data_IF_505505135736
#
_entry.id   IF_505505135736
#
_cell.length_a   1.000
_cell.length_b   1.000
_cell.length_c   1.000
_cell.angle_alpha   90.00
_cell.angle_beta   90.00
_cell.angle_gamma   90.00
#
_symmetry.space_group_name_H-M   'P 1'
#
loop_
_entity.id
_entity.type
_entity.pdbx_description
1 polymer ?
#
# COMPACT_ATOMS: atom_id res chain seq x y z
N UNK A 1 17.89 -21.49 8.29
CA UNK A 1 16.70 -21.26 8.44
C UNK A 1 16.09 -19.95 8.44
N UNK A 2 15.94 -19.76 6.83
CA UNK A 2 15.12 -18.55 6.70
C UNK A 2 13.64 -18.13 7.34
N UNK A 3 13.53 -17.65 8.55
CA UNK A 3 12.15 -17.39 8.73
C UNK A 3 10.92 -16.67 7.74
N UNK A 4 10.17 -17.36 7.66
CA UNK A 4 9.44 -16.34 6.45
C UNK A 4 8.61 -15.69 7.36
N UNK A 5 9.17 -14.48 6.61
CA UNK A 5 8.80 -12.95 7.17
C UNK A 5 7.63 -13.00 5.99
N UNK A 6 6.21 -12.40 7.27
CA UNK A 6 5.02 -12.89 7.04
C UNK A 6 5.00 -11.61 6.11
N UNK A 7 4.22 -11.17 4.65
CA UNK A 7 3.65 -10.15 4.50
C UNK A 7 3.71 -8.92 5.39
N UNK A 8 3.94 -7.68 4.44
CA UNK A 8 3.63 -6.37 4.93
C UNK A 8 2.44 -6.11 5.84
N UNK A 9 1.61 -6.21 4.81
CA UNK A 9 -0.32 -6.27 5.03
C UNK A 9 -0.27 -7.21 6.03
N UNK A 10 -0.29 -8.51 6.42
CA UNK A 10 -0.31 -9.27 7.20
C UNK A 10 -0.12 -8.84 9.10
N UNK A 11 1.40 -8.36 8.41
CA UNK A 11 2.12 -7.57 10.10
C UNK A 11 1.34 -6.71 10.69
N UNK A 12 1.27 -5.95 9.26
CA UNK A 12 0.65 -4.53 10.01
C UNK A 12 -0.64 -5.06 10.95
N UNK A 13 -1.99 -5.58 9.89
CA UNK A 13 -3.26 -6.23 10.69
C UNK A 13 -2.88 -6.96 12.19
N UNK A 14 -1.80 -7.86 12.08
CA UNK A 14 -1.85 -8.26 13.79
C UNK A 14 -0.98 -7.51 14.70
N UNK A 15 -0.12 -6.35 14.19
CA UNK A 15 0.14 -5.26 14.78
C UNK A 15 -0.93 -4.52 15.30
N UNK A 16 -1.78 -3.91 15.04
CA UNK A 16 -2.81 -3.37 14.79
C UNK A 16 -4.10 -4.23 16.47
N UNK A 17 -3.98 -5.23 16.00
CA UNK A 17 -4.94 -6.07 17.00
C UNK A 17 -3.85 -6.31 18.83
N UNK A 18 -2.43 -5.78 18.49
CA UNK A 18 -1.74 -6.29 19.41
C UNK A 18 -1.63 -4.92 20.21
N UNK A 19 -1.82 -3.42 19.38
CA UNK A 19 -2.13 -2.43 20.13
C UNK A 19 -2.53 -1.82 21.08
N UNK A 20 -2.99 -2.92 22.22
CA UNK A 20 -4.11 -2.57 23.15
C UNK A 20 -3.52 -3.32 24.65
N UNK A 21 -2.57 -2.95 25.05
CA UNK A 21 -1.60 -3.06 25.92
C UNK A 21 -1.40 -1.87 26.82
N UNK A 22 -1.67 -0.77 26.52
CA UNK A 22 -1.79 0.53 27.31
C UNK A 22 -3.33 0.99 28.05
N UNK A 23 -4.55 0.22 27.97
CA UNK A 23 -5.62 -0.19 28.61
C UNK A 23 -5.28 -0.99 29.81
N UNK A 24 -4.26 -2.18 29.74
CA UNK A 24 -4.65 -3.37 30.92
C UNK A 24 -3.26 -1.99 32.19
N UNK A 25 -2.59 -1.63 31.34
CA UNK A 25 -2.04 -1.21 32.46
C UNK A 25 -2.44 -0.07 33.53
N UNK A 26 -3.71 0.60 32.95
CA UNK A 26 -4.66 1.41 33.78
C UNK A 26 -5.51 1.06 34.53
N UNK A 27 -6.00 -0.23 33.69
CA UNK A 27 -7.17 -0.79 34.88
C UNK A 27 -5.95 -1.65 35.92
N UNK A 28 -5.27 -2.04 35.44
CA UNK A 28 -4.49 -2.85 36.72
C UNK A 28 -3.96 -1.90 38.03
N UNK A 29 -3.46 -0.60 37.52
CA UNK A 29 -3.58 0.66 38.07
C UNK A 29 -4.68 1.05 39.08
N UNK A 30 -5.72 1.27 38.69
CA UNK A 30 -6.80 1.59 39.12
C UNK A 30 -7.44 0.25 40.25
N UNK A 31 -7.24 -0.67 39.45
CA UNK A 31 -7.69 -1.72 40.78
C UNK A 31 -6.82 -1.73 41.68
N UNK A 32 -5.58 -1.36 41.66
CA UNK A 32 -5.00 -1.61 42.70
C UNK A 32 -5.03 -0.65 43.81
N UNK A 33 -5.20 0.93 43.65
CA UNK A 33 -5.32 1.36 44.36
C UNK A 33 -6.98 1.73 44.71
N UNK A 34 -7.78 0.75 44.05
CA UNK A 34 -9.61 0.40 44.81
C UNK A 34 -8.51 -0.50 45.87
N UNK A 35 -8.13 -1.39 45.64
CA UNK A 35 -7.79 -2.73 47.14
C UNK A 35 -6.85 -1.57 47.68
N UNK A 36 -6.09 -1.06 47.51
CA UNK A 36 -5.33 0.23 49.04
C UNK A 36 -5.95 0.51 49.35
N UNK A 37 -7.29 1.57 48.93
CA UNK A 37 -8.34 2.47 49.32
C UNK A 37 -9.39 1.51 50.33
N UNK A 38 -9.26 0.21 49.93
CA UNK A 38 -10.39 -0.88 50.90
C UNK A 38 -9.35 -1.13 52.16
N UNK A 39 -8.36 -1.17 51.62
CA UNK A 39 -7.29 -1.83 53.07
C UNK A 39 -7.08 -0.47 54.45
N UNK A 40 -7.27 0.65 53.74
CA UNK A 40 -7.39 1.58 54.31
C UNK A 40 -8.48 2.38 55.18
N UNK A 41 -9.72 1.37 54.98
CA UNK A 41 -11.49 1.31 55.27
C UNK A 41 -11.09 0.94 57.09
N UNK A 42 -10.55 -0.10 57.58
CA UNK A 42 -10.23 0.13 59.22
C UNK A 42 -9.17 1.00 60.35
N UNK A 43 -8.64 1.86 58.79
CA UNK A 43 -8.12 3.68 59.22
C UNK A 43 -8.80 4.59 59.56
N UNK A 44 -9.52 4.76 58.47
CA UNK A 44 -10.36 6.35 57.95
C UNK A 44 -11.17 5.79 57.42
N UNK A 45 -12.57 5.01 58.27
CA UNK A 45 -13.87 4.93 56.75
C UNK A 45 -14.21 6.16 55.71
N UNK A 46 -13.95 7.38 55.94
CA UNK A 46 -14.92 8.23 55.50
C UNK A 46 -13.61 9.00 53.72
N UNK A 47 -12.28 8.66 54.31
CA UNK A 47 -11.24 8.90 53.85
C UNK A 47 -11.23 7.76 52.38
N UNK A 48 -11.34 6.07 53.39
CA UNK A 48 -11.63 4.81 52.35
C UNK A 48 -12.92 5.16 51.19
N UNK A 49 -13.71 5.35 51.84
CA UNK A 49 -14.78 5.61 51.00
C UNK A 49 -14.96 6.84 50.06
N UNK A 50 -14.41 7.86 50.03
CA UNK A 50 -14.39 9.20 49.06
C UNK A 50 -13.06 8.82 48.19
N UNK A 51 -11.94 7.99 48.21
CA UNK A 51 -10.98 7.46 47.68
C UNK A 51 -11.59 6.66 46.44
N UNK A 52 -12.35 5.79 47.30
CA UNK A 52 -12.76 4.62 46.25
C UNK A 52 -13.89 5.13 45.01
N UNK A 53 -14.96 5.89 45.56
CA UNK A 53 -15.70 6.92 44.64
C UNK A 53 -15.09 7.33 43.55
N UNK A 54 -13.92 8.29 43.93
CA UNK A 54 -13.31 9.33 42.89
C UNK A 54 -12.27 7.93 42.18
N UNK A 55 -11.47 6.81 42.52
CA UNK A 55 -11.10 5.95 41.70
C UNK A 55 -12.00 5.14 40.91
N UNK A 56 -13.06 4.67 41.22
CA UNK A 56 -14.29 4.31 40.15
C UNK A 56 -14.76 5.50 39.16
N UNK A 57 -14.57 6.76 39.71
CA UNK A 57 -14.66 7.53 38.62
C UNK A 57 -14.69 8.26 37.64
N UNK A 58 -12.52 7.82 37.89
CA UNK A 58 -11.48 8.19 37.13
C UNK A 58 -11.38 6.90 35.96
N UNK A 59 -11.43 5.01 36.61
CA UNK A 59 -11.81 4.24 35.85
C UNK A 59 -12.79 4.57 34.50
N UNK A 60 -14.26 5.58 35.35
CA UNK A 60 -15.09 5.34 34.37
C UNK A 60 -15.13 5.94 33.21
N UNK A 61 -14.30 7.48 33.65
CA UNK A 61 -13.75 8.42 32.66
C UNK A 61 -12.98 7.94 31.34
N UNK A 62 -11.89 7.17 32.26
CA UNK A 62 -10.73 6.24 31.45
C UNK A 62 -11.19 5.18 30.45
N UNK A 63 -12.71 4.26 31.14
CA UNK A 63 -13.52 3.47 30.15
C UNK A 63 -13.79 4.01 28.73
N UNK A 64 -14.57 5.22 29.18
CA UNK A 64 -15.38 6.23 28.29
C UNK A 64 -14.52 6.50 27.13
N UNK A 65 -13.48 7.18 27.56
CA UNK A 65 -12.79 8.00 26.71
C UNK A 65 -11.89 6.62 25.59
N UNK A 66 -11.83 5.26 26.89
CA UNK A 66 -10.88 4.24 26.10
C UNK A 66 -11.68 3.86 24.98
N UNK A 67 -13.00 2.84 25.58
CA UNK A 67 -13.83 2.41 24.50
C UNK A 67 -14.31 3.59 23.25
N UNK A 68 -15.22 4.53 23.69
CA UNK A 68 -15.41 5.54 23.08
C UNK A 68 -14.60 5.92 21.40
N UNK A 69 -13.46 6.05 22.12
CA UNK A 69 -12.54 7.18 21.16
C UNK A 69 -11.84 5.87 20.47
N UNK A 70 -11.07 4.83 21.34
CA UNK A 70 -10.99 3.45 20.89
C UNK A 70 -11.30 2.81 19.47
N UNK A 71 -12.41 2.77 20.18
CA UNK A 71 -13.01 1.64 19.44
C UNK A 71 -14.27 2.18 18.29
N UNK A 72 -14.51 3.63 18.45
CA UNK A 72 -15.12 4.30 17.55
C UNK A 72 -13.69 4.54 15.95
N UNK A 73 -12.48 4.68 16.39
CA UNK A 73 -11.40 4.98 15.92
C UNK A 73 -10.63 3.82 15.22
N UNK A 74 -10.53 2.34 15.78
CA UNK A 74 -10.41 1.47 15.40
C UNK A 74 -11.74 0.85 14.44
N UNK A 75 -12.90 0.84 14.75
CA UNK A 75 -13.85 0.47 13.72
C UNK A 75 -13.80 1.42 12.22
N UNK A 76 -13.48 2.58 12.52
CA UNK A 76 -13.26 3.66 11.65
C UNK A 76 -12.13 3.57 10.88
N UNK A 77 -11.39 3.44 11.04
CA UNK A 77 -9.71 2.79 11.05
C UNK A 77 -9.41 1.53 10.15
N UNK A 78 -10.37 0.84 10.36
CA UNK A 78 -10.20 -0.83 10.27
C UNK A 78 -10.86 -0.69 8.67
N UNK A 79 -12.41 0.17 8.34
CA UNK A 79 -12.99 0.35 7.35
C UNK A 79 -12.45 1.35 6.20
N UNK A 80 -11.51 1.89 6.63
CA UNK A 80 -11.10 3.25 5.93
C UNK A 80 -9.66 2.31 5.30
N UNK A 81 -8.55 1.56 6.34
CA UNK A 81 -7.87 0.79 5.72
C UNK A 81 -8.13 -0.53 4.71
N UNK A 82 -9.23 -0.94 5.12
CA UNK A 82 -9.52 -2.03 3.53
C UNK A 82 -9.74 -1.17 2.60
N UNK A 83 -10.17 0.05 2.66
CA UNK A 83 -10.61 0.85 0.97
C UNK A 83 -9.16 1.14 1.02
N UNK A 84 -8.27 1.80 1.96
CA UNK A 84 -7.25 2.12 1.48
C UNK A 84 -6.00 1.05 0.88
N UNK A 85 -6.20 -0.42 1.35
CA UNK A 85 -5.40 -1.29 1.19
C UNK A 85 -6.13 -1.89 -0.55
N UNK A 86 -7.68 -1.56 -0.71
CA UNK A 86 -8.25 -2.26 -2.16
C UNK A 86 -7.50 -0.88 -3.13
N UNK A 87 -7.40 0.36 -2.72
CA UNK A 87 -6.82 1.89 -3.82
C UNK A 87 -5.63 1.33 -4.28
N UNK A 88 -4.73 1.10 -2.66
CA UNK A 88 -3.26 0.95 -2.98
C UNK A 88 -3.38 -0.41 -4.12
N UNK A 89 -3.78 -1.66 -3.81
CA UNK A 89 -4.04 -2.73 -4.43
C UNK A 89 -4.17 -2.72 -6.00
N UNK A 90 -5.10 -1.97 -6.22
CA UNK A 90 -5.68 -1.80 -7.92
C UNK A 90 -4.87 -0.49 -8.26
N UNK A 91 -4.47 0.28 -7.64
CA UNK A 91 -3.49 1.22 -8.76
C UNK A 91 -1.94 0.61 -9.04
N UNK A 92 -1.57 -0.38 -8.02
CA UNK A 92 -0.09 -1.46 -8.06
C UNK A 92 -0.24 -2.21 -9.42
N UNK A 93 -1.73 -3.45 -9.35
CA UNK A 93 -2.25 -3.79 -10.66
C UNK A 93 -2.31 -3.30 -11.83
N UNK A 94 -2.69 -1.44 -11.40
CA UNK A 94 -3.08 -1.21 -13.34
C UNK A 94 -1.46 -1.22 -13.37
N UNK A 95 -0.92 -0.60 -12.65
CA UNK A 95 0.47 0.16 -12.87
C UNK A 95 1.35 -1.37 -14.08
N UNK A 96 0.89 -2.52 -12.77
CA UNK A 96 1.87 -3.36 -13.51
C UNK A 96 1.17 -3.85 -14.58
N UNK A 97 -0.21 -4.09 -15.53
CA UNK A 97 -0.72 -4.56 -16.55
C UNK A 97 -0.39 -3.34 -17.35
N UNK A 98 -0.01 -1.59 -17.27
CA UNK A 98 0.62 -1.00 -18.34
C UNK A 98 1.45 -0.80 -18.35
N UNK A 99 3.05 -1.00 -17.59
CA UNK A 99 4.20 -1.73 -17.82
C UNK A 99 4.15 -2.77 -18.59
N UNK A 100 3.49 -4.00 -18.24
CA UNK A 100 3.11 -5.41 -19.08
C UNK A 100 3.19 -4.72 -20.20
N UNK A 101 1.81 -3.96 -20.95
CA UNK A 101 1.16 -4.11 -22.08
C UNK A 101 1.84 -2.79 -23.12
N UNK A 102 2.47 -1.98 -22.18
CA UNK A 102 2.63 -0.59 -23.15
C UNK A 102 4.18 -0.29 -23.28
N UNK A 103 4.85 -0.68 -22.40
CA UNK A 103 6.67 -0.75 -22.35
C UNK A 103 6.92 -2.38 -22.80
N UNK A 104 6.68 -3.24 -22.34
CA UNK A 104 6.90 -4.74 -22.82
C UNK A 104 6.15 -5.74 -23.43
N UNK A 105 4.92 -5.09 -24.01
CA UNK A 105 4.66 -5.78 -25.74
C UNK A 105 3.83 -6.99 -24.68
N UNK A 106 3.14 -7.30 -23.48
CA UNK A 106 2.50 -8.27 -23.13
C UNK A 106 1.22 -8.21 -24.08
N UNK A 107 0.97 -9.52 -24.43
CA UNK A 107 -0.45 -10.16 -24.95
C UNK A 107 -1.25 -11.39 -24.32
N UNK A 108 -1.43 -11.50 -23.88
CA UNK A 108 -1.93 -13.32 -22.84
C UNK A 108 -2.64 -14.05 -23.90
N UNK A 109 -2.14 -14.89 -23.70
CA UNK A 109 -2.64 -15.68 -24.41
C UNK A 109 -3.58 -16.84 -23.81
N UNK A 110 -5.44 -15.88 -23.88
CA UNK A 110 -6.60 -16.76 -23.38
C UNK A 110 -7.45 -17.71 -23.82
N UNK A 111 -7.43 -19.28 -23.25
CA UNK A 111 -8.64 -19.92 -24.03
C UNK A 111 -9.97 -19.26 -23.70
N UNK A 112 -10.72 -19.38 -25.17
CA UNK A 112 -11.73 -18.52 -25.08
C UNK A 112 -12.95 -18.59 -23.94
N UNK A 113 -12.93 -20.27 -23.87
CA UNK A 113 -14.18 -20.74 -22.83
C UNK A 113 -13.73 -20.90 -21.65
N UNK A 114 -12.87 -20.42 -21.09
CA UNK A 114 -12.04 -20.52 -19.75
C UNK A 114 -13.64 -19.21 -18.50
N UNK A 115 -14.27 -19.47 -17.55
CA UNK A 115 -14.63 -18.66 -16.46
C UNK A 115 -14.03 -17.45 -16.52
N UNK A 116 -14.82 -16.20 -16.10
CA UNK A 116 -13.73 -14.86 -15.98
C UNK A 116 -12.80 -14.73 -14.74
N UNK A 117 -13.30 -15.47 -13.88
CA UNK A 117 -12.09 -15.35 -12.84
C UNK A 117 -10.91 -16.41 -13.25
N UNK A 118 -10.94 -17.69 -13.91
CA UNK A 118 -10.08 -18.46 -14.35
C UNK A 118 -9.12 -17.69 -15.28
N UNK A 119 -9.73 -17.14 -16.53
CA UNK A 119 -8.95 -15.87 -17.28
C UNK A 119 -8.33 -15.21 -16.54
N UNK A 120 -8.83 -14.53 -15.69
CA UNK A 120 -8.00 -13.25 -14.87
C UNK A 120 -6.87 -13.76 -14.39
N UNK A 121 -7.25 -15.25 -13.61
CA UNK A 121 -5.99 -16.10 -12.76
C UNK A 121 -4.75 -16.17 -13.58
N UNK A 122 -5.17 -16.92 -15.23
CA UNK A 122 -4.16 -17.09 -16.12
C UNK A 122 -3.30 -16.12 -16.58
N UNK A 123 -4.26 -15.14 -16.72
CA UNK A 123 -3.36 -13.58 -17.83
C UNK A 123 -2.97 -13.34 -16.30
N UNK A 124 -2.71 -13.11 -15.23
CA UNK A 124 -2.18 -12.99 -14.00
C UNK A 124 -0.64 -13.22 -13.59
N UNK A 125 -1.06 -14.34 -14.07
CA UNK A 125 0.36 -15.57 -13.53
C UNK A 125 0.95 -15.09 -15.29
N UNK A 126 0.90 -15.33 -16.30
CA UNK A 126 1.08 -15.09 -17.10
C UNK A 126 1.88 -13.81 -17.76
N UNK A 127 1.34 -12.51 -16.77
CA UNK A 127 2.00 -11.64 -16.69
C UNK A 127 2.84 -11.26 -15.54
N UNK A 128 2.62 -11.67 -15.05
CA UNK A 128 3.71 -12.24 -13.38
C UNK A 128 5.07 -13.03 -14.41
N UNK A 129 4.81 -14.45 -15.03
CA UNK A 129 6.10 -14.36 -15.43
C UNK A 129 6.92 -13.71 -16.56
N UNK A 130 5.99 -13.33 -17.55
CA UNK A 130 6.64 -12.47 -18.43
C UNK A 130 7.48 -11.13 -17.58
N UNK A 131 6.98 -10.60 -16.89
CA UNK A 131 7.75 -9.25 -15.61
C UNK A 131 9.15 -10.13 -15.31
N UNK A 132 8.79 -11.36 -14.79
CA UNK A 132 10.35 -11.99 -14.16
C UNK A 132 11.15 -12.36 -15.40
N UNK A 133 10.74 -12.65 -16.30
CA UNK A 133 11.93 -12.54 -17.35
C UNK A 133 12.55 -11.15 -18.11
N UNK A 134 11.61 -10.24 -17.88
CA UNK A 134 12.34 -9.20 -18.17
C UNK A 134 13.32 -8.63 -16.96
N UNK A 135 12.76 -8.70 -15.68
CA UNK A 135 13.81 -8.57 -14.65
C UNK A 135 15.53 -9.30 -15.03
N UNK A 136 14.93 -10.70 -15.41
CA UNK A 136 16.48 -11.27 -15.71
C UNK A 136 17.43 -10.46 -16.98
N UNK A 137 16.87 -9.52 -17.46
CA UNK A 137 17.82 -9.05 -18.83
C UNK A 137 18.81 -8.13 -17.79
N UNK A 138 19.62 -8.01 -19.17
CA UNK A 138 20.66 -6.91 -18.72
C UNK A 138 19.79 -5.67 -19.45
N UNK A 139 20.61 -4.65 -18.75
CA UNK A 139 20.08 -3.06 -18.62
C UNK A 139 20.23 -2.89 -20.40
N UNK A 140 21.27 -3.25 -21.08
CA UNK A 140 20.95 -2.90 -22.72
C UNK A 140 19.94 -3.60 -23.05
N UNK A 141 19.91 -5.19 -22.94
CA UNK A 141 18.81 -6.12 -23.44
C UNK A 141 17.45 -5.36 -23.40
N UNK A 142 17.41 -5.16 -22.36
CA UNK A 142 16.29 -4.18 -21.96
C UNK A 142 15.96 -3.02 -22.62
N UNK A 143 16.62 -2.00 -23.00
CA UNK A 143 16.53 -0.90 -23.41
C UNK A 143 15.74 -1.22 -25.10
N UNK A 144 16.91 -2.14 -25.58
CA UNK A 144 16.91 -2.44 -26.56
C UNK A 144 15.14 -2.91 -26.98
N UNK A 145 14.89 -3.69 -25.84
CA UNK A 145 13.37 -4.67 -26.05
C UNK A 145 12.41 -3.64 -26.06
N UNK A 146 12.44 -2.32 -25.20
CA UNK A 146 11.50 -1.88 -25.15
C UNK A 146 10.40 -1.17 -26.14
N UNK A 147 9.19 -1.97 -26.15
CA UNK A 147 8.38 -1.29 -27.22
C UNK A 147 7.80 0.28 -27.52
N UNK A 148 7.78 0.55 -28.67
CA UNK A 148 7.85 1.70 -29.09
C UNK A 148 6.54 2.47 -28.82
N UNK A 149 5.44 1.94 -28.60
CA UNK A 149 3.97 1.95 -28.05
C UNK A 149 4.35 2.98 -26.24
N UNK A 150 5.57 2.26 -25.85
CA UNK A 150 5.39 3.63 -24.44
C UNK A 150 5.42 4.84 -24.90
N UNK A 151 6.05 5.11 -25.62
CA UNK A 151 6.20 6.45 -26.09
C UNK A 151 5.52 7.38 -27.06
N UNK A 152 4.24 6.90 -27.18
CA UNK A 152 2.83 8.01 -27.81
C UNK A 152 2.13 8.53 -26.43
N UNK A 153 2.08 9.61 -26.83
CA UNK A 153 0.88 10.71 -25.74
C UNK A 153 -0.05 10.00 -25.18
N UNK A 154 -1.01 8.63 -24.96
CA UNK A 154 -1.71 8.05 -24.47
C UNK A 154 -0.96 7.32 -23.21
N UNK A 155 0.36 6.79 -23.75
CA UNK A 155 0.74 6.33 -22.19
C UNK A 155 1.51 7.53 -21.12
N UNK A 156 1.99 8.36 -21.65
CA UNK A 156 2.28 9.73 -21.04
C UNK A 156 1.27 9.97 -20.26
N UNK A 157 -0.06 10.47 -21.10
CA UNK A 157 -1.11 10.21 -19.93
C UNK A 157 -1.52 9.06 -18.92
N UNK A 158 -1.30 8.17 -19.31
CA UNK A 158 -1.38 6.81 -18.24
C UNK A 158 -0.54 6.79 -17.37
N UNK A 159 0.51 6.74 -17.80
CA UNK A 159 1.66 6.64 -16.52
C UNK A 159 1.86 7.89 -15.39
N UNK A 160 1.01 8.96 -16.14
CA UNK A 160 1.17 10.45 -15.05
C UNK A 160 0.12 10.01 -14.66
N UNK A 161 -1.11 9.78 -14.94
CA UNK A 161 -2.20 9.61 -14.09
C UNK A 161 -1.85 8.86 -13.08
N UNK A 162 -1.42 7.62 -13.34
CA UNK A 162 -1.02 6.36 -12.20
C UNK A 162 -0.13 7.51 -10.87
N UNK A 163 1.07 7.98 -11.33
CA UNK A 163 1.64 8.61 -10.95
C UNK A 163 0.86 9.78 -9.29
N UNK A 164 -0.12 10.49 -10.17
CA UNK A 164 -0.74 11.66 -9.38
C UNK A 164 -1.77 10.68 -8.66
N UNK A 165 -2.43 9.46 -8.75
CA UNK A 165 -3.27 8.80 -7.77
C UNK A 165 -2.36 8.27 -7.27
N UNK A 166 -1.08 7.73 -7.21
CA UNK A 166 -0.38 7.33 -6.08
C UNK A 166 -0.15 8.41 -5.14
N UNK A 167 -0.07 9.45 -5.68
CA UNK A 167 0.27 11.05 -4.53
C UNK A 167 -1.04 11.22 -4.32
N UNK A 168 -2.06 11.22 -4.52
CA UNK A 168 -3.84 11.54 -4.17
C UNK A 168 -3.24 10.36 -2.91
N UNK A 169 -3.24 9.15 -2.87
CA UNK A 169 -3.33 8.18 -1.74
C UNK A 169 -2.55 8.54 -0.66
N UNK A 170 -1.21 8.70 -0.73
CA UNK A 170 -0.37 9.16 -0.10
C UNK A 170 -0.64 10.76 0.67
N UNK A 171 -1.51 11.62 0.33
CA UNK A 171 -1.77 12.79 0.86
C UNK A 171 -3.13 12.65 0.90
N UNK A 172 -4.27 11.75 1.36
CA UNK A 172 -5.42 11.85 1.92
C UNK A 172 -4.82 11.39 3.45
N UNK A 173 -5.79 12.00 4.02
CA UNK A 173 -5.88 12.50 5.39
C UNK A 173 -5.43 11.36 6.31
N UNK A 174 -5.79 10.17 5.69
CA UNK A 174 -5.41 8.59 6.55
C UNK A 174 -4.13 7.73 6.27
N UNK A 175 -3.17 8.81 5.39
CA UNK A 175 -2.04 8.27 5.14
C UNK A 175 -0.98 8.21 6.11
N UNK A 176 -1.44 8.87 7.16
CA UNK A 176 -0.59 9.18 8.70
C UNK A 176 -0.91 7.56 9.29
N UNK A 177 -1.87 6.66 8.80
CA UNK A 177 -2.18 5.53 9.65
C UNK A 177 -1.42 4.16 8.42
N UNK A 178 -0.51 4.60 7.27
CA UNK A 178 -0.02 3.82 6.59
C UNK A 178 0.99 2.90 7.28
N UNK A 179 1.62 1.97 7.14
CA UNK A 179 3.19 1.62 7.56
C UNK A 179 4.32 2.48 6.89
N UNK A 180 5.01 3.15 7.56
CA UNK A 180 6.04 3.73 6.65
C UNK A 180 7.09 2.66 5.45
N UNK A 181 7.38 1.76 5.86
CA UNK A 181 7.29 0.75 4.64
C UNK A 181 7.04 1.25 3.71
N UNK A 182 5.55 0.84 3.58
CA UNK A 182 4.31 0.83 2.65
C UNK A 182 4.81 2.30 1.94
N UNK A 183 4.52 3.46 2.82
CA UNK A 183 4.67 4.81 2.68
C UNK A 183 5.93 4.84 1.82
N UNK A 184 7.25 4.26 1.80
CA UNK A 184 8.18 4.61 1.35
C UNK A 184 8.21 4.02 0.12
N UNK A 185 7.51 3.18 -0.70
CA UNK A 185 7.67 1.99 -1.61
C UNK A 185 6.69 2.94 -2.50
N UNK A 186 5.47 3.35 -2.22
CA UNK A 186 4.61 4.07 -2.89
C UNK A 186 5.32 5.58 -3.16
N UNK A 187 5.87 6.15 -2.57
CA UNK A 187 7.08 7.14 -2.82
C UNK A 187 7.62 6.77 -3.70
N UNK A 188 8.54 5.79 -3.95
CA UNK A 188 9.43 5.69 -4.51
C UNK A 188 8.74 5.38 -6.05
N UNK A 189 7.61 4.78 -5.80
CA UNK A 189 6.83 4.30 -6.92
C UNK A 189 6.36 5.29 -7.39
N UNK A 190 6.00 6.84 -7.14
CA UNK A 190 5.50 7.91 -7.83
C UNK A 190 6.76 8.33 -7.99
N UNK A 191 7.68 8.61 -7.66
CA UNK A 191 9.08 9.51 -8.25
C UNK A 191 9.53 8.40 -9.65
N UNK A 192 9.42 7.19 -9.67
CA UNK A 192 9.86 6.31 -10.61
C UNK A 192 8.92 6.32 -11.53
N UNK A 193 7.54 6.71 -11.79
CA UNK A 193 6.65 7.15 -12.70
C UNK A 193 6.73 8.09 -12.85
N UNK A 194 6.75 9.57 -12.33
CA UNK A 194 7.39 11.00 -12.95
C UNK A 194 8.61 11.03 -13.70
N UNK A 195 9.02 9.78 -13.39
CA UNK A 195 10.49 10.14 -13.70
C UNK A 195 10.43 9.13 -15.13
N UNK A 196 9.93 8.12 -15.58
CA UNK A 196 9.45 7.22 -16.36
C UNK A 196 8.50 8.51 -17.63
N UNK A 197 7.69 9.18 -17.06
CA UNK A 197 6.86 9.96 -17.58
C UNK A 197 7.89 11.40 -18.15
N UNK A 198 9.04 11.98 -17.68
CA UNK A 198 10.41 12.39 -18.18
C UNK A 198 10.89 11.79 -19.29
N UNK A 199 11.36 10.64 -19.19
CA UNK A 199 11.85 9.82 -20.08
C UNK A 199 11.08 9.77 -21.25
N UNK A 200 10.03 9.34 -21.37
CA UNK A 200 8.94 9.59 -22.84
C UNK A 200 8.90 11.00 -23.15
N UNK A 201 8.37 11.89 -22.87
CA UNK A 201 8.56 13.02 -22.76
C UNK A 201 10.40 13.63 -23.99
N UNK A 202 11.35 13.06 -23.09
CA UNK A 202 12.27 13.05 -23.87
C UNK A 202 12.44 12.51 -25.23
N UNK A 203 11.95 11.60 -24.87
CA UNK A 203 12.54 10.66 -26.43
C UNK A 203 11.64 11.61 -27.30
N UNK A 204 10.30 11.80 -26.88
CA UNK A 204 9.15 12.60 -28.65
C UNK A 204 9.81 14.01 -28.86
N UNK A 205 10.64 14.62 -27.97
CA UNK A 205 11.46 15.91 -28.28
C UNK A 205 12.62 15.61 -29.45
N UNK A 206 12.66 14.48 -29.82
CA UNK A 206 13.64 13.95 -30.80
C UNK A 206 12.60 14.26 -32.27
N UNK A 207 11.23 14.57 -32.64
CA UNK A 207 10.56 14.95 -32.97
C UNK A 207 10.57 16.54 -33.42
N UNK A 208 10.83 17.15 -32.32
CA UNK A 208 11.61 18.80 -32.71
C UNK A 208 12.65 19.42 -33.09
N UNK A 209 13.87 18.17 -32.83
CA UNK A 209 14.81 18.41 -32.58
C UNK A 209 15.43 17.51 -33.45
N UNK A 210 16.01 17.86 -34.94
CA UNK A 210 16.51 16.97 -35.99
C UNK A 210 17.10 16.45 -35.71
N UNK A 211 18.31 17.00 -35.76
CA UNK A 211 19.50 17.69 -35.87
C UNK A 211 19.88 16.28 -34.71
N UNK A 212 19.54 16.33 -33.44
CA UNK A 212 19.71 16.15 -32.21
C UNK A 212 18.87 14.54 -31.69
N UNK A 213 17.78 13.94 -33.37
CA UNK A 213 17.14 13.49 -32.83
C UNK A 213 17.60 11.92 -32.13
N UNK A 214 18.61 11.35 -32.56
CA UNK A 214 19.15 9.98 -32.02
C UNK A 214 19.42 10.39 -30.77
N UNK A 215 20.11 11.33 -30.07
CA UNK A 215 20.50 11.34 -28.94
C UNK A 215 18.99 11.83 -27.98
N UNK A 216 17.82 12.43 -28.36
CA UNK A 216 16.84 12.12 -27.66
C UNK A 216 16.51 10.84 -27.47
N UNK A 217 16.03 9.97 -28.66
CA UNK A 217 15.92 8.98 -28.38
C UNK A 217 16.45 7.93 -27.20
N UNK A 218 17.88 8.09 -27.76
CA UNK A 218 18.47 6.96 -27.05
C UNK A 218 18.45 7.43 -25.63
N UNK A 219 18.95 8.59 -25.00
CA UNK A 219 19.07 9.61 -23.59
C UNK A 219 17.33 8.83 -22.98
N UNK A 220 16.55 9.00 -23.95
CA UNK A 220 14.92 8.40 -23.18
C UNK A 220 14.84 7.22 -23.09
N UNK A 221 14.66 6.43 -24.41
CA UNK A 221 14.48 5.35 -24.12
C UNK A 221 15.49 4.42 -23.00
N UNK A 222 17.05 4.47 -22.62
CA UNK A 222 18.48 4.26 -21.87
C UNK A 222 17.22 4.49 -20.54
N UNK A 223 16.85 6.01 -20.09
CA UNK A 223 16.28 6.28 -19.26
C UNK A 223 15.02 5.36 -18.65
N UNK A 224 14.15 5.43 -19.42
CA UNK A 224 13.08 4.72 -19.29
C UNK A 224 13.11 3.25 -19.31
N UNK A 225 14.25 2.93 -19.59
CA UNK A 225 14.80 1.23 -19.60
C UNK A 225 14.76 1.26 -17.58
N UNK A 226 15.92 1.89 -17.66
CA UNK A 226 16.20 2.04 -16.04
C UNK A 226 14.93 2.18 -14.93
N UNK A 227 14.15 3.35 -15.21
CA UNK A 227 13.07 3.86 -14.37
C UNK A 227 12.21 2.44 -14.63
N UNK A 228 11.80 1.42 -15.69
CA UNK A 228 11.18 0.51 -15.69
C UNK A 228 11.20 -0.97 -14.75
N UNK A 229 12.82 -1.01 -14.98
CA UNK A 229 13.48 -1.91 -14.28
C UNK A 229 12.72 -1.68 -12.70
N UNK A 230 13.31 -0.43 -11.98
CA UNK A 230 13.22 0.00 -10.94
C UNK A 230 11.42 -0.31 -10.78
N UNK A 231 10.64 -0.03 -11.49
CA UNK A 231 8.90 -0.16 -11.13
C UNK A 231 8.74 -1.32 -10.77
N UNK A 232 9.10 -2.11 -11.83
CA UNK A 232 9.05 -3.58 -12.49
C UNK A 232 9.62 -4.26 -10.42
N UNK A 233 10.60 -4.18 -10.00
CA UNK A 233 11.15 -4.66 -8.79
C UNK A 233 10.21 -4.28 -7.75
N UNK A 234 9.65 -2.68 -7.73
CA UNK A 234 9.04 -2.03 -6.84
C UNK A 234 7.70 -2.73 -6.56
N UNK A 235 7.03 -2.95 -7.95
CA UNK A 235 5.43 -3.37 -7.85
C UNK A 235 5.28 -5.12 -7.96
N UNK A 236 6.86 -5.67 -7.97
CA UNK A 236 6.95 -7.10 -7.73
C UNK A 236 6.90 -6.92 -5.96
N UNK A 237 7.62 -6.27 -5.22
CA UNK A 237 7.60 -6.12 -4.14
C UNK A 237 6.38 -5.73 -3.17
N UNK A 238 5.65 -4.85 -3.53
CA UNK A 238 4.83 -4.56 -3.25
C UNK A 238 3.48 -6.18 -3.58
N UNK A 239 3.31 -6.25 -4.76
CA UNK A 239 2.47 -7.96 -4.39
C UNK A 239 3.34 -8.81 -3.52
N UNK A 240 4.61 -8.77 -2.78
CA UNK A 240 4.95 -9.94 -1.85
C UNK A 240 4.73 -9.29 -0.69
N UNK A 241 4.45 -7.88 -0.66
CA UNK A 241 4.01 -7.59 0.43
C UNK A 241 1.74 -7.92 0.57
N UNK A 242 1.55 -8.17 -0.42
CA UNK A 242 0.33 -7.87 -0.22
C UNK A 242 -0.51 -7.61 -0.84
N UNK A 243 -0.24 -6.14 -1.51
CA UNK A 243 -0.52 -5.17 -2.22
C UNK A 243 -0.94 -4.96 -3.14
N UNK A 244 -1.10 -6.51 -4.17
CA UNK A 244 -1.65 -6.56 -5.60
C UNK A 244 -2.50 -7.90 -5.58
N UNK A 245 -3.24 -8.18 -4.49
CA UNK A 245 -4.44 -9.46 -4.84
C UNK A 245 -5.61 -9.11 -5.59
N UNK A 246 -6.66 -9.76 -5.56
CA UNK A 246 -7.92 -9.48 -6.52
C UNK A 246 -8.52 -8.39 -5.51
N UNK A 247 -8.72 -6.93 -6.12
CA UNK A 247 -9.41 -6.27 -5.56
C UNK A 247 -10.65 -6.85 -5.21
N UNK A 248 -11.10 -6.97 -3.80
CA UNK A 248 -12.28 -7.27 -3.56
C UNK A 248 -13.01 -5.93 -2.92
N UNK A 249 -14.13 -5.52 -3.73
CA UNK A 249 -14.69 -4.61 -2.64
C UNK A 249 -14.80 -4.88 -1.51
N UNK A 250 -14.68 -3.69 -0.19
CA UNK A 250 -14.83 -4.70 1.23
C UNK A 250 -16.76 -4.52 1.12
N UNK A 251 -17.07 -5.62 1.33
CA UNK A 251 -18.68 -5.92 1.55
C UNK A 251 -19.24 -4.98 2.57
N UNK A 252 -19.71 -3.98 2.33
CA UNK A 252 -20.52 -2.80 3.24
C UNK A 252 -21.37 -4.14 3.70
N UNK A 253 -21.05 -4.54 5.12
CA UNK A 253 -22.10 -5.29 5.85
C UNK A 253 -23.41 -5.05 5.60
N UNK A 254 -24.33 -6.00 4.93
CA UNK A 254 -25.51 -6.19 4.97
C UNK A 254 -25.87 -6.57 6.50
N UNK A 255 -24.98 -6.32 7.72
CA UNK A 255 -25.47 -7.13 9.13
C UNK A 255 -25.97 -5.70 9.24
N UNK A 256 -27.28 -6.00 9.66
CA UNK A 256 -28.04 -5.29 10.42
C UNK A 256 -28.61 -5.76 12.03
#
# INVERSE_FOLDING_TARGET
>A
MNKVTQPLRKRIQTAAIKKTSTPVVIYIAVGLAIVIAIAIKPLHEELSLNLTSEMIAVAFIIFVVNILLVNSKNKQWKIVSNRMDYLIARNVNQIRDGVATFALGFNPELKKDLPVDQAMTEMRSQRDLHLEQWEALSQDDFAERIADKLFQDEQLEYFNHRAEQLWSLLNMKYSEYLAPELVSHLMDLHIQLSDLCAHIRSFKKASWFIEDSFYYQESGRRGAAHNLRTIIGLVSRLKEEGYSEIPRMPEIGQDS
#
